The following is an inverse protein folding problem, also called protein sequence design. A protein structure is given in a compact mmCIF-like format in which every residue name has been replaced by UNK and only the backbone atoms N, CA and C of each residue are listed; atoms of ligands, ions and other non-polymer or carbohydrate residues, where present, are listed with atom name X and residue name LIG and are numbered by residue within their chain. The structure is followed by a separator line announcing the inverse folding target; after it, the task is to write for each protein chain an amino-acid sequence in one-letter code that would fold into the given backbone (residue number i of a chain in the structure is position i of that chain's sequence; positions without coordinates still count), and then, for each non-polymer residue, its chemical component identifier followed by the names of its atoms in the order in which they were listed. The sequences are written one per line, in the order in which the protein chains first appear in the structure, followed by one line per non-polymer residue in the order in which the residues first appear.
data_IF_132297557852
#
_entry.id   IF_132297557852
#
_cell.length_a   1.000
_cell.length_b   1.000
_cell.length_c   1.000
_cell.angle_alpha   90.00
_cell.angle_beta   90.00
_cell.angle_gamma   90.00
#
_symmetry.space_group_name_H-M   'P 1'
#
loop_
_entity.id
_entity.type
_entity.pdbx_description
1 polymer ?
#
# COMPACT_ATOMS: atom_id res chain seq x y z
N UNK A 1 -7.71 18.66 -3.53
CA UNK A 1 -7.06 17.08 -3.20
C UNK A 1 -7.66 16.35 -4.21
N UNK A 2 -7.02 15.46 -4.93
CA UNK A 2 -7.35 14.41 -6.09
C UNK A 2 -8.31 12.80 -5.53
N UNK A 3 -9.55 12.90 -6.39
CA UNK A 3 -10.24 11.77 -5.48
C UNK A 3 -9.64 9.94 -5.21
N UNK A 4 -8.78 9.96 -6.41
CA UNK A 4 -7.61 9.02 -5.73
C UNK A 4 -6.84 8.83 -4.89
N UNK A 5 -6.30 10.44 -4.63
CA UNK A 5 -5.22 10.31 -3.00
C UNK A 5 -6.23 10.58 -1.88
N UNK A 6 -7.40 10.49 -2.00
CA UNK A 6 -8.72 10.80 -0.67
C UNK A 6 -8.76 9.09 -0.37
N UNK A 7 -8.97 8.80 -1.40
CA UNK A 7 -9.62 6.91 -1.25
C UNK A 7 -8.03 5.94 -1.09
N UNK A 8 -6.99 6.66 -1.46
CA UNK A 8 -5.68 5.70 -0.71
C UNK A 8 -5.14 5.99 0.11
N UNK A 9 -5.45 7.59 1.05
CA UNK A 9 -5.98 7.70 2.26
C UNK A 9 -6.36 7.17 3.16
N UNK A 10 -7.62 7.24 2.96
CA UNK A 10 -8.57 5.92 3.76
C UNK A 10 -8.38 4.70 3.53
N UNK A 11 -8.10 4.25 2.13
CA UNK A 11 -7.12 2.43 2.67
C UNK A 11 -6.36 2.31 3.35
N UNK A 12 -5.03 3.15 3.56
CA UNK A 12 -4.00 2.99 4.52
C UNK A 12 -4.48 3.55 5.54
N UNK A 13 -5.31 4.61 6.00
CA UNK A 13 -5.49 4.86 6.72
C UNK A 13 -6.43 3.54 7.94
N UNK A 14 -7.13 2.70 7.29
CA UNK A 14 -8.01 1.53 7.64
C UNK A 14 -6.82 0.22 7.73
N UNK A 15 -6.16 0.22 6.68
CA UNK A 15 -4.92 -0.68 7.38
C UNK A 15 -4.27 -0.72 7.95
N UNK A 16 -3.68 0.23 8.09
CA UNK A 16 -2.33 0.81 9.66
C UNK A 16 -3.76 0.34 11.11
N UNK A 17 -4.49 0.94 10.97
CA UNK A 17 -5.50 0.22 12.68
C UNK A 17 -5.72 -0.84 12.23
N UNK A 18 -5.92 -1.88 11.52
CA UNK A 18 -6.01 -3.31 11.53
C UNK A 18 -4.67 -4.15 11.64
N UNK A 19 -3.58 -3.08 11.83
CA UNK A 19 -2.12 -3.89 11.74
C UNK A 19 -1.64 -4.75 10.09
N UNK A 20 -2.20 -4.37 9.61
CA UNK A 20 -2.85 -5.10 7.80
C UNK A 20 -1.18 -5.11 7.52
N UNK A 21 -0.35 -6.14 7.17
CA UNK A 21 0.74 -6.36 6.20
C UNK A 21 0.88 -5.37 4.97
N UNK A 22 2.03 -4.46 5.45
CA UNK A 22 1.85 -3.84 4.36
C UNK A 22 2.23 -3.72 2.82
N UNK A 23 2.63 -5.14 2.52
CA UNK A 23 2.67 -5.43 1.26
C UNK A 23 1.38 -5.89 0.74
N UNK A 24 0.26 -6.21 1.78
CA UNK A 24 -1.38 -6.44 1.48
C UNK A 24 -1.66 -4.80 0.84
N UNK A 25 -1.24 -4.17 1.66
CA UNK A 25 -2.00 -2.46 1.68
C UNK A 25 -1.31 -2.44 0.36
N UNK A 26 -0.20 -2.43 -0.02
CA UNK A 26 0.43 -1.90 -1.59
C UNK A 26 0.01 -2.59 -2.70
N UNK A 27 -0.67 -3.56 -2.83
CA UNK A 27 -1.40 -4.63 -3.64
C UNK A 27 -2.81 -3.64 -3.71
N UNK A 28 -3.16 -3.55 -2.42
CA UNK A 28 -4.33 -3.39 -2.62
C UNK A 28 -4.44 -1.82 -3.38
N UNK A 29 -3.38 -0.64 -3.14
CA UNK A 29 -3.32 0.61 -3.10
C UNK A 29 -3.12 0.55 -4.93
N UNK A 30 -2.48 -0.47 -5.27
CA UNK A 30 -2.00 -0.86 -7.21
C UNK A 30 -3.19 -0.84 -7.62
N UNK A 31 -4.43 -2.41 -7.18
CA UNK A 31 -5.56 -2.01 -7.73
C UNK A 31 -6.40 -1.06 -7.64
N UNK A 32 -6.60 0.05 -6.74
CA UNK A 32 -7.02 1.00 -7.00
C UNK A 32 -6.75 1.85 -7.82
N UNK A 33 -5.46 2.19 -7.48
CA UNK A 33 -4.75 3.20 -9.21
C UNK A 33 -5.42 2.71 -10.49
N UNK A 34 -5.34 1.33 -10.53
CA UNK A 34 -5.73 0.83 -11.88
C UNK A 34 -7.27 0.60 -12.60
N UNK A 35 -7.78 0.89 -11.15
CA UNK A 35 -9.80 0.86 -11.35
C UNK A 35 -9.98 1.76 -12.29
N UNK A 36 -9.47 2.75 -12.54
CA UNK A 36 -10.12 3.63 -13.25
C UNK A 36 -9.40 3.75 -15.01
N UNK A 37 -8.73 2.67 -15.32
CA UNK A 37 -8.10 2.57 -16.51
C UNK A 37 -8.96 1.35 -17.07
N UNK A 38 -10.00 0.86 -16.22
CA UNK A 38 -10.79 -0.55 -16.67
C UNK A 38 -9.79 -1.99 -16.66
N UNK A 39 -8.60 -1.95 -16.41
CA UNK A 39 -7.28 -2.83 -16.46
C UNK A 39 -7.11 -3.11 -15.34
N UNK A 40 -6.90 -5.03 -15.50
CA UNK A 40 -6.43 -5.39 -14.18
C UNK A 40 -4.97 -4.47 -13.80
N UNK A 41 -4.60 -4.73 -12.47
CA UNK A 41 -3.53 -4.32 -11.88
C UNK A 41 -2.31 -5.47 -12.51
N UNK A 42 -1.39 -4.97 -12.62
CA UNK A 42 -0.53 -6.32 -12.74
C UNK A 42 -0.28 -7.08 -11.38
N UNK A 43 -0.06 -8.53 -11.59
CA UNK A 43 -0.12 -8.97 -11.00
C UNK A 43 0.91 -9.09 -10.06
N UNK A 44 0.79 -8.82 -8.87
CA UNK A 44 2.26 -8.54 -7.75
C UNK A 44 2.66 -10.01 -7.31
N UNK A 45 4.05 -9.82 -7.61
CA UNK A 45 4.59 -11.39 -6.68
C UNK A 45 4.60 -11.27 -4.92
N UNK A 46 4.29 -12.71 -4.62
CA UNK A 46 4.11 -13.14 -3.48
C UNK A 46 5.29 -12.35 -2.43
N UNK A 47 5.30 -11.76 -1.48
CA UNK A 47 6.22 -11.54 -0.26
C UNK A 47 6.27 -12.96 0.23
N UNK A 48 7.77 -13.02 0.86
CA UNK A 48 7.83 -13.90 1.87
C UNK A 48 6.99 -13.75 3.12
N UNK A 49 6.39 -14.12 4.44
CA UNK A 49 5.78 -13.81 5.40
C UNK A 49 7.20 -13.12 6.16
N UNK A 50 8.39 -14.11 6.20
CA UNK A 50 9.42 -13.46 6.86
C UNK A 50 10.37 -12.88 6.27
N UNK A 51 9.66 -11.85 5.24
CA UNK A 51 10.70 -11.28 4.48
C UNK A 51 11.30 -10.42 5.85
N UNK A 52 12.62 -10.04 6.18
CA UNK A 52 12.68 -9.03 6.83
C UNK A 52 12.89 -7.19 6.20
N UNK A 53 11.89 -6.92 6.82
CA UNK A 53 11.60 -5.46 6.98
C UNK A 53 12.66 -4.81 7.09
N UNK A 54 13.18 -4.15 6.11
CA UNK A 54 13.94 -2.79 6.54
C UNK A 54 13.66 -1.62 7.77
N UNK A 55 15.25 -1.61 8.64
CA UNK A 55 14.84 -1.39 9.80
C UNK A 55 14.25 0.03 9.83
N UNK A 56 13.05 -0.03 10.09
CA UNK A 56 12.23 1.73 10.50
C UNK A 56 13.20 2.67 10.44
N UNK A 57 13.85 3.19 9.41
CA UNK A 57 14.69 4.32 9.01
C UNK A 57 14.27 5.28 9.99
N UNK A 58 15.23 5.67 10.68
CA UNK A 58 14.40 7.05 11.96
C UNK A 58 15.53 7.96 11.81
N UNK A 59 15.95 8.27 10.06
CA UNK A 59 16.12 9.36 10.30
C UNK A 59 15.72 10.51 9.70
N UNK A 60 15.35 11.83 10.11
CA UNK A 60 14.47 12.51 10.21
C UNK A 60 13.65 13.05 8.59
N UNK A 61 14.48 12.78 7.50
CA UNK A 61 14.55 12.75 5.87
C UNK A 61 13.06 11.46 5.35
N UNK A 62 12.64 10.59 6.85
CA UNK A 62 11.90 9.68 6.09
C UNK A 62 10.54 10.18 6.81
N UNK A 63 10.31 10.74 7.80
CA UNK A 63 9.22 11.32 8.15
C UNK A 63 8.61 12.40 7.22
#
# INVERSE_FOLDING_TARGET
MDRLQQEASRLVEAATKAEEDPGVTFYRLKALAYAPLGAPAPPGSALTPDRRRPPRLTEAWFC
#
